data_IF_449474524286
#
_entry.id   IF_449474524286
#
_cell.length_a   1.000
_cell.length_b   1.000
_cell.length_c   1.000
_cell.angle_alpha   90.00
_cell.angle_beta   90.00
_cell.angle_gamma   90.00
#
_symmetry.space_group_name_H-M   'P 1'
#
loop_
_entity.id
_entity.type
_entity.pdbx_description
1 polymer ?
#
# COMPACT_ATOMS: atom_id res chain seq x y z
N UNK A 1 -23.35 13.13 -11.46
CA UNK A 1 -22.72 13.11 -10.24
C UNK A 1 -22.27 11.67 -9.86
N UNK A 2 -21.21 11.80 -9.52
CA UNK A 2 -20.14 10.52 -9.29
C UNK A 2 -21.40 9.30 -8.00
N UNK A 3 -21.51 8.48 -7.86
CA UNK A 3 -22.63 7.35 -7.43
C UNK A 3 -21.27 7.10 -6.05
N UNK A 4 -20.11 7.54 -5.99
CA UNK A 4 -19.37 6.85 -4.46
C UNK A 4 -17.87 7.96 -4.76
N UNK A 5 -18.10 8.54 -3.71
CA UNK A 5 -17.10 9.49 -3.43
C UNK A 5 -16.29 9.17 -1.87
N UNK A 6 -14.69 9.08 -1.79
CA UNK A 6 -13.79 8.60 -0.99
C UNK A 6 -13.53 9.82 -0.13
N UNK A 7 -14.10 10.01 1.20
CA UNK A 7 -14.01 11.03 1.65
C UNK A 7 -12.69 11.43 2.81
N UNK A 8 -11.76 10.24 2.82
CA UNK A 8 -10.60 10.30 3.48
C UNK A 8 -9.10 10.58 2.86
N UNK A 9 -8.99 10.49 2.04
CA UNK A 9 -7.61 10.21 0.65
C UNK A 9 -8.46 10.92 -0.40
N UNK A 10 -8.52 12.03 -0.72
CA UNK A 10 -8.71 12.38 -2.30
C UNK A 10 -8.40 11.68 -3.21
N UNK A 11 -7.06 11.36 -3.49
CA UNK A 11 -6.07 10.68 -3.96
C UNK A 11 -6.79 9.03 -4.43
N UNK A 12 -7.88 8.64 -3.95
CA UNK A 12 -8.48 7.24 -4.13
C UNK A 12 -9.88 7.43 -5.48
N UNK A 13 -10.08 8.87 -5.13
CA UNK A 13 -11.06 8.92 -5.75
C UNK A 13 -10.93 8.56 -7.15
N UNK A 14 -9.76 9.08 -7.41
CA UNK A 14 -9.04 8.67 -9.17
C UNK A 14 -8.37 7.47 -8.94
N UNK A 15 -8.72 6.40 -8.38
CA UNK A 15 -8.82 5.07 -8.25
C UNK A 15 -10.48 4.29 -8.81
N UNK A 16 -11.58 5.14 -8.27
CA UNK A 16 -12.66 4.18 -8.45
C UNK A 16 -12.96 4.04 -9.67
N UNK A 17 -13.91 3.22 -9.89
CA UNK A 17 -14.70 3.13 -11.17
C UNK A 17 -13.43 2.02 -11.84
N UNK A 18 -12.86 1.25 -11.62
CA UNK A 18 -11.73 0.75 -12.31
C UNK A 18 -12.75 -0.58 -12.80
N UNK A 19 -12.66 -1.15 -14.40
CA UNK A 19 -13.05 -2.40 -14.54
C UNK A 19 -11.80 -3.58 -15.40
N UNK A 20 -10.76 -3.19 -15.28
CA UNK A 20 -9.62 -3.26 -16.37
C UNK A 20 -9.41 -5.19 -15.80
N UNK A 21 -9.73 -5.46 -14.24
CA UNK A 21 -9.64 -6.64 -13.93
C UNK A 21 -9.66 -6.55 -12.19
N UNK A 22 -10.02 -7.87 -11.91
CA UNK A 22 -9.84 -8.24 -10.40
C UNK A 22 -8.63 -7.91 -9.76
N UNK A 23 -8.83 -7.43 -8.43
CA UNK A 23 -7.24 -7.32 -7.96
C UNK A 23 -7.20 -8.35 -7.01
N UNK A 24 -5.68 -8.35 -6.68
CA UNK A 24 -5.52 -9.91 -5.60
C UNK A 24 -6.44 -9.89 -4.67
N UNK A 25 -6.84 -8.54 -3.92
CA UNK A 25 -7.98 -8.87 -2.81
C UNK A 25 -9.07 -9.73 -3.69
N UNK A 26 -9.89 -8.81 -4.38
CA UNK A 26 -10.97 -9.85 -5.24
C UNK A 26 -10.76 -11.20 -5.40
N UNK A 27 -9.81 -11.60 -6.11
CA UNK A 27 -9.16 -12.90 -6.44
C UNK A 27 -9.26 -13.83 -4.89
N UNK A 28 -8.80 -13.40 -3.59
CA UNK A 28 -8.95 -13.68 -2.31
C UNK A 28 -10.03 -13.68 -2.05
N UNK A 29 -10.79 -13.04 -2.21
CA UNK A 29 -11.98 -13.61 -1.24
C UNK A 29 -12.98 -13.92 -2.44
N UNK A 30 -13.13 -14.39 -3.42
CA UNK A 30 -13.37 -15.47 -4.21
C UNK A 30 -13.28 -16.19 -4.32
N UNK A 31 -11.93 -16.97 -4.23
CA UNK A 31 -11.24 -18.06 -3.46
C UNK A 31 -11.95 -18.10 -2.07
N UNK A 32 -12.10 -17.73 -1.05
CA UNK A 32 -12.28 -18.17 0.54
C UNK A 32 -13.44 -18.51 0.31
N UNK A 33 -14.93 -17.57 -0.41
CA UNK A 33 -16.04 -17.57 -0.33
C UNK A 33 -16.80 -19.26 -1.51
N UNK A 34 -16.06 -19.25 -2.52
CA UNK A 34 -16.23 -20.45 -3.17
C UNK A 34 -15.70 -21.48 -3.33
N UNK A 35 -14.71 -21.41 -2.47
CA UNK A 35 -14.18 -23.27 -2.35
C UNK A 35 -13.97 -22.88 -0.81
N UNK A 36 -14.50 -24.48 -0.59
CA UNK A 36 -14.54 -24.50 1.00
C UNK A 36 -13.36 -26.01 1.26
N UNK A 37 -12.78 -25.04 2.27
CA UNK A 37 -11.42 -25.32 2.09
C UNK A 37 -11.39 -26.67 3.31
N UNK A 38 -11.05 -28.11 2.77
CA UNK A 38 -10.73 -28.83 3.49
C UNK A 38 -9.38 -29.29 3.43
N UNK A 39 -8.51 -28.38 3.97
CA UNK A 39 -7.28 -28.64 4.50
C UNK A 39 -6.99 -29.05 5.44
N UNK A 40 -6.51 -30.47 5.44
CA UNK A 40 -6.64 -31.20 7.36
C UNK A 40 -5.12 -30.31 7.92
N UNK A 41 -3.94 -29.41 7.34
CA UNK A 41 -2.94 -28.82 7.51
C UNK A 41 -2.42 -27.71 7.17
N UNK A 42 -3.12 -26.60 7.56
CA UNK A 42 -3.43 -24.98 7.01
C UNK A 42 -2.40 -24.45 7.85
N UNK A 43 -1.67 -24.24 6.54
CA UNK A 43 -0.39 -23.19 6.48
C UNK A 43 -0.96 -22.18 6.41
N UNK A 44 -0.19 -21.24 7.13
CA UNK A 44 0.18 -19.76 7.29
C UNK A 44 0.72 -19.09 6.44
N UNK A 45 -0.04 -18.26 5.24
CA UNK A 45 0.36 -17.30 4.47
C UNK A 45 0.40 -15.80 4.84
N UNK A 46 1.83 -14.91 4.61
CA UNK A 46 2.49 -13.92 4.99
C UNK A 46 1.89 -12.47 3.59
N UNK A 47 2.07 -11.58 4.36
CA UNK A 47 2.00 -10.07 3.44
C UNK A 47 0.54 -10.21 2.66
N UNK A 48 -0.40 -11.09 3.18
CA UNK A 48 -1.60 -10.90 3.05
C UNK A 48 -1.54 -12.03 1.78
N UNK A 49 -1.09 -12.96 1.80
CA UNK A 49 -1.17 -13.98 0.83
C UNK A 49 -2.13 -14.74 1.34
N UNK A 50 -3.32 -15.90 0.60
CA UNK A 50 -3.71 -16.58 0.94
C UNK A 50 -3.50 -18.41 0.49
N UNK A 51 -4.20 -19.29 0.84
CA UNK A 51 -3.86 -20.85 0.51
C UNK A 51 -4.31 -21.13 -0.76
N UNK A 52 -3.56 -21.72 -1.67
CA UNK A 52 -4.14 -22.47 -2.85
C UNK A 52 -4.68 -23.11 -2.25
N UNK A 53 -6.31 -23.34 -3.01
CA UNK A 53 -7.20 -24.60 -2.52
C UNK A 53 -6.99 -25.78 -3.01
N UNK A 54 -6.39 -26.43 -3.79
CA UNK A 54 -6.24 -26.63 -4.51
C UNK A 54 -5.15 -27.55 -4.12
N UNK A 55 -4.06 -27.09 -3.43
CA UNK A 55 -2.55 -27.26 -2.89
C UNK A 55 -2.51 -28.04 -1.78
N UNK A 56 -3.19 -27.02 -1.01
CA UNK A 56 -3.29 -26.77 0.63
C UNK A 56 -2.24 -26.50 1.45
N UNK A 57 -0.53 -26.96 0.56
CA UNK A 57 0.55 -26.78 1.12
C UNK A 57 1.57 -25.42 0.17
N UNK A 58 0.73 -24.28 -0.48
CA UNK A 58 0.79 -23.53 -1.36
C UNK A 58 0.64 -22.45 -1.17
N UNK A 59 0.80 -20.88 -1.02
CA UNK A 59 0.11 -19.89 -0.89
C UNK A 59 -0.07 -19.03 -2.09
N UNK A 60 -0.85 -18.83 -2.54
CA UNK A 60 -0.99 -17.53 -3.35
C UNK A 60 -0.59 -16.43 -2.86
N UNK A 61 0.67 -15.56 -3.38
CA UNK A 61 1.39 -14.56 -3.31
C UNK A 61 1.36 -13.34 -3.86
N UNK A 62 0.81 -12.09 -3.24
CA UNK A 62 0.61 -10.84 -4.02
C UNK A 62 1.85 -10.48 -4.65
N UNK A 63 2.07 -9.84 -5.51
CA UNK A 63 2.75 -9.75 -6.74
C UNK A 63 3.91 -9.71 -6.66
N UNK A 64 4.43 -8.93 -4.86
CA UNK A 64 5.68 -8.23 -4.83
C UNK A 64 6.36 -9.29 -3.82
N UNK A 65 5.43 -10.05 -3.11
CA UNK A 65 6.52 -11.65 -2.45
C UNK A 65 6.14 -12.73 -3.46
N UNK A 66 7.32 -13.69 -2.65
CA UNK A 66 7.00 -15.06 -3.22
C UNK A 66 7.38 -15.94 -1.67
N UNK A 67 8.06 -17.30 -2.23
CA UNK A 67 8.35 -18.21 -0.94
C UNK A 67 6.80 -19.20 -0.64
N UNK A 68 6.71 -20.34 -0.42
CA UNK A 68 6.06 -20.99 0.24
C UNK A 68 4.76 -20.40 0.84
N UNK A 69 5.23 -19.20 1.55
CA UNK A 69 4.24 -18.76 2.86
C UNK A 69 4.45 -17.02 2.37
N UNK A 70 4.95 -16.73 0.96
CA UNK A 70 4.97 -15.46 0.96
C UNK A 70 5.59 -14.60 1.69
N UNK A 71 6.69 -15.35 2.47
CA UNK A 71 7.58 -14.42 3.21
C UNK A 71 9.07 -13.60 2.27
N UNK A 72 9.46 -13.81 1.56
CA UNK A 72 10.32 -13.08 0.91
C UNK A 72 9.71 -12.08 -0.15
N UNK A 73 10.15 -10.98 -0.09
CA UNK A 73 10.56 -9.94 -0.76
C UNK A 73 10.67 -9.70 -2.66
N UNK A 74 9.90 -9.95 -3.30
CA UNK A 74 10.30 -10.01 -4.82
C UNK A 74 10.90 -8.69 -5.54
N UNK A 75 12.16 -8.40 -5.08
CA UNK A 75 12.87 -7.74 -6.18
C UNK A 75 12.11 -7.26 -7.98
N UNK A 76 12.19 -6.28 -8.73
CA UNK A 76 11.89 -6.41 -9.77
C UNK A 76 13.35 -6.42 -10.58
N UNK A 77 13.93 -7.12 -11.59
CA UNK A 77 15.00 -7.08 -11.90
C UNK A 77 15.55 -5.91 -12.87
N UNK A 78 15.54 -4.63 -12.43
CA UNK A 78 16.04 -3.68 -13.37
C UNK A 78 17.12 -2.87 -12.82
N UNK A 79 18.52 -3.36 -13.54
CA UNK A 79 19.96 -2.42 -13.35
C UNK A 79 19.88 -0.92 -12.95
N UNK A 80 18.98 -0.16 -13.54
CA UNK A 80 18.59 1.43 -12.90
C UNK A 80 18.21 1.69 -12.06
N UNK A 81 17.48 0.36 -11.40
CA UNK A 81 16.79 0.92 -10.02
C UNK A 81 17.62 1.34 -8.74
N UNK A 82 17.36 2.09 -7.52
CA UNK A 82 17.89 2.11 -6.55
C UNK A 82 17.90 0.40 -5.77
N UNK A 83 19.17 0.44 -5.03
CA UNK A 83 18.20 -0.83 -4.16
C UNK A 83 17.08 -0.82 -3.44
N UNK A 84 16.58 -1.87 -3.67
CA UNK A 84 15.35 -2.34 -3.83
C UNK A 84 14.98 -2.38 -2.03
N UNK A 85 16.03 -3.14 -1.53
CA UNK A 85 15.51 -2.90 -0.09
C UNK A 85 16.26 -2.25 0.76
N UNK A 86 15.15 -1.29 1.65
CA UNK A 86 15.36 0.09 2.51
C UNK A 86 15.14 -0.30 4.18
N UNK A 87 15.55 0.42 4.75
CA UNK A 87 15.81 0.12 6.36
C UNK A 87 15.41 1.96 6.58
N UNK A 88 14.12 2.01 7.49
CA UNK A 88 13.94 2.99 7.18
C UNK A 88 14.09 3.40 9.09
N UNK A 89 15.38 4.67 9.11
CA UNK A 89 15.70 5.18 10.22
C UNK A 89 15.27 6.58 11.33
N UNK A 90 15.36 6.75 12.55
CA UNK A 90 14.86 7.92 12.97
C UNK A 90 15.39 9.09 12.86
N UNK A 91 15.99 9.47 11.56
CA UNK A 91 16.34 10.56 10.88
C UNK A 91 16.03 10.44 9.23
N UNK A 92 15.02 11.74 8.66
CA UNK A 92 15.18 11.62 7.63
C UNK A 92 15.96 10.86 6.35
N UNK A 93 15.17 10.41 5.56
CA UNK A 93 16.01 9.55 4.14
C UNK A 93 15.09 9.90 3.01
N UNK A 94 16.03 10.13 2.01
CA UNK A 94 15.29 10.52 0.89
C UNK A 94 15.24 9.39 -0.06
N UNK A 95 13.86 8.75 -1.02
CA UNK A 95 14.24 8.06 -1.83
C UNK A 95 13.74 8.57 -2.99
N UNK A 96 14.03 8.43 -4.33
CA UNK A 96 14.29 9.13 -5.53
C UNK A 96 14.51 8.09 -6.63
N UNK A 97 13.31 8.61 -7.68
CA UNK A 97 13.46 7.97 -9.04
C UNK A 97 12.84 8.57 -9.74
N UNK A 98 13.88 8.57 -11.48
CA UNK A 98 13.12 9.07 -12.53
C UNK A 98 13.26 8.03 -14.01
N UNK A 99 12.44 8.68 -15.03
CA UNK A 99 12.97 8.31 -16.14
C UNK A 99 11.82 6.89 -16.42
N UNK A 100 12.37 6.28 -17.45
CA UNK A 100 11.93 5.38 -18.53
C UNK A 100 12.16 3.93 -17.62
N UNK A 101 11.27 3.36 -16.55
CA UNK A 101 11.98 2.30 -15.43
C UNK A 101 10.62 1.81 -14.59
N UNK A 102 10.81 -0.03 -14.12
CA UNK A 102 9.93 -0.17 -13.15
C UNK A 102 10.71 -0.64 -12.30
N UNK A 103 9.95 -0.34 -10.94
CA UNK A 103 10.96 -0.53 -10.02
C UNK A 103 10.45 -0.57 -8.69
N UNK A 104 10.84 -1.12 -7.54
CA UNK A 104 10.22 -1.35 -6.34
C UNK A 104 11.10 -1.49 -5.59
N UNK A 105 10.21 -0.73 -4.01
CA UNK A 105 11.00 -0.67 -2.75
C UNK A 105 10.37 -1.29 -1.81
N UNK A 106 11.00 -2.05 -0.93
CA UNK A 106 10.82 -2.28 0.54
C UNK A 106 11.30 -1.95 1.56
N UNK A 107 10.42 -1.00 2.26
CA UNK A 107 11.12 -0.06 3.15
C UNK A 107 11.01 -0.78 4.88
N UNK A 108 11.62 -0.95 5.52
CA UNK A 108 11.52 -1.92 6.93
C UNK A 108 12.52 -1.07 7.80
N UNK A 109 11.32 -1.08 8.92
CA UNK A 109 11.94 -0.75 10.21
C UNK A 109 11.54 -1.80 11.32
N UNK A 110 11.97 -1.19 12.57
CA UNK A 110 12.06 -2.11 13.98
C UNK A 110 10.26 -2.34 14.12
N UNK A 111 10.26 -3.92 14.88
CA UNK A 111 9.10 -4.25 15.18
C UNK A 111 8.67 -3.34 15.82
N UNK A 112 7.15 -2.95 16.41
CA UNK A 112 6.57 -1.64 17.00
C UNK A 112 7.19 -0.37 16.88
N UNK A 113 6.90 -0.06 15.43
CA UNK A 113 7.58 1.39 14.78
C UNK A 113 6.65 1.21 13.56
N UNK A 114 6.35 2.35 12.79
CA UNK A 114 5.90 2.90 11.87
C UNK A 114 7.05 3.48 10.91
N UNK A 115 6.04 3.56 9.93
CA UNK A 115 6.93 4.62 8.79
C UNK A 115 6.11 5.86 8.53
N UNK A 116 6.51 7.00 8.61
CA UNK A 116 6.05 8.10 7.91
C UNK A 116 6.96 8.23 6.69
N UNK A 117 5.95 8.34 5.82
CA UNK A 117 6.19 8.78 4.44
C UNK A 117 5.58 9.98 4.49
N UNK A 118 6.58 10.65 3.73
CA UNK A 118 6.41 12.20 2.59
C UNK A 118 6.73 12.57 1.73
N UNK A 119 5.75 12.11 0.66
CA UNK A 119 5.79 12.35 -1.02
C UNK A 119 5.68 13.76 -1.39
N UNK A 120 6.72 14.40 -1.47
CA UNK A 120 7.07 15.77 -2.28
C UNK A 120 6.40 15.60 -3.44
N UNK A 121 6.91 15.15 -4.30
CA UNK A 121 6.17 14.74 -5.74
C UNK A 121 6.02 13.86 -6.42
N UNK A 122 5.02 13.25 -7.34
CA UNK A 122 5.19 12.19 -8.22
C UNK A 122 4.78 12.71 -9.69
N UNK A 123 5.25 12.48 -10.52
CA UNK A 123 4.71 12.90 -12.03
C UNK A 123 4.98 11.28 -12.45
N UNK A 124 3.64 10.99 -13.19
CA UNK A 124 2.91 9.47 -14.02
C UNK A 124 2.51 10.45 -15.05
N UNK A 125 2.13 9.34 -16.07
CA UNK A 125 0.79 9.49 -17.11
C UNK A 125 -0.35 10.05 -16.33
N UNK A 126 -1.33 11.01 -16.39
CA UNK A 126 -2.18 10.92 -15.71
C UNK A 126 -2.98 10.60 -16.26
N UNK A 127 -4.02 9.42 -15.72
CA UNK A 127 -5.23 8.85 -16.03
C UNK A 127 -6.58 9.21 -15.09
N UNK A 128 -7.77 8.66 -15.78
CA UNK A 128 -9.05 9.00 -15.31
C UNK A 128 -8.90 7.89 -14.46
N UNK A 129 -8.79 6.62 -14.61
CA UNK A 129 -8.56 5.90 -13.11
C UNK A 129 -7.31 4.91 -12.91
N UNK A 130 -6.90 5.45 -11.91
CA UNK A 130 -5.62 4.99 -11.51
C UNK A 130 -5.56 3.91 -11.04
N UNK A 131 -4.86 2.60 -11.38
CA UNK A 131 -4.76 1.51 -10.93
C UNK A 131 -3.31 0.89 -10.68
N UNK A 132 -2.44 -0.05 -9.96
CA UNK A 132 -1.77 -0.89 -9.98
C UNK A 132 -0.95 -0.83 -11.60
N UNK A 133 0.03 -0.48 -11.25
CA UNK A 133 1.29 -0.92 -13.03
C UNK A 133 1.26 0.54 -13.36
N UNK A 134 0.15 1.22 -13.36
CA UNK A 134 0.34 2.68 -14.22
C UNK A 134 1.64 4.00 -13.74
N UNK A 135 1.51 3.60 -12.30
CA UNK A 135 2.30 5.38 -11.79
C UNK A 135 3.12 4.73 -10.48
N UNK A 136 3.01 5.58 -9.95
CA UNK A 136 3.41 5.27 -7.97
C UNK A 136 2.46 4.54 -7.12
N UNK A 137 2.61 3.18 -6.71
CA UNK A 137 1.76 2.58 -5.54
C UNK A 137 2.30 2.46 -3.96
N UNK A 138 2.00 2.86 -3.26
CA UNK A 138 1.99 3.05 -1.91
C UNK A 138 1.32 1.85 -1.37
N UNK A 139 1.73 0.93 -0.95
CA UNK A 139 1.00 0.13 -0.16
C UNK A 139 1.53 -0.13 1.33
N UNK A 140 0.85 0.68 2.50
CA UNK A 140 1.03 1.38 3.61
C UNK A 140 0.75 0.29 4.72
N UNK A 141 -0.57 0.04 4.51
CA UNK A 141 -1.50 -1.03 5.10
C UNK A 141 -0.74 -2.22 5.63
N UNK A 142 -1.01 -3.16 6.46
CA UNK A 142 -0.50 -4.43 6.94
C UNK A 142 -0.83 -5.27 6.42
N UNK A 143 -2.08 -5.78 5.48
CA UNK A 143 -2.25 -6.45 4.64
C UNK A 143 -1.54 -5.65 3.32
N UNK A 144 -0.73 -6.37 3.01
CA UNK A 144 0.28 -6.29 1.62
C UNK A 144 -0.72 -6.54 0.50
N UNK A 145 -1.31 -7.57 0.63
CA UNK A 145 -2.47 -7.98 -0.57
C UNK A 145 -3.69 -7.08 -0.87
N UNK A 146 -3.54 -5.93 -0.28
CA UNK A 146 -4.90 -4.99 -0.33
C UNK A 146 -3.75 -4.03 -1.09
N UNK A 147 -4.47 -3.57 -2.25
CA UNK A 147 -4.10 -2.57 -3.16
C UNK A 147 -3.93 -1.05 -2.15
N UNK A 148 -2.45 -0.51 -2.83
CA UNK A 148 -2.25 0.56 -1.78
C UNK A 148 -2.99 1.83 -2.80
N UNK A 149 -2.22 3.25 -2.33
CA UNK A 149 -2.50 4.37 -2.97
C UNK A 149 -1.88 4.48 -4.28
N UNK A 150 -2.64 4.68 -5.54
CA UNK A 150 -2.02 4.33 -6.48
C UNK A 150 -1.95 6.03 -7.00
N UNK A 151 -0.60 6.42 -7.68
CA UNK A 151 -0.68 7.92 -7.96
C UNK A 151 -0.79 7.80 -9.44
N UNK A 152 -1.37 8.53 -10.19
CA UNK A 152 -1.49 8.69 -11.69
C UNK A 152 -1.12 9.93 -12.04
N UNK A 153 -0.35 10.51 -12.61
CA UNK A 153 -0.10 12.25 -13.12
C UNK A 153 0.55 12.75 -12.19
N UNK A 154 0.60 14.50 -11.56
CA UNK A 154 0.94 14.99 -10.74
C UNK A 154 0.47 15.29 -9.46
N UNK A 155 1.10 14.55 -8.43
CA UNK A 155 0.97 14.74 -6.48
C UNK A 155 1.85 15.31 -6.18
N UNK A 156 1.19 16.33 -5.10
CA UNK A 156 2.73 16.59 -4.22
C UNK A 156 2.25 16.63 -2.93
N UNK A 157 3.08 16.61 -1.97
CA UNK A 157 2.87 16.93 -0.49
C UNK A 157 1.98 15.74 0.20
N UNK A 158 1.98 14.99 0.02
CA UNK A 158 1.10 13.64 0.53
C UNK A 158 1.99 13.19 1.60
N UNK A 159 1.40 12.94 2.88
CA UNK A 159 1.97 12.44 3.88
C UNK A 159 1.05 11.02 4.12
N UNK A 160 1.77 10.05 4.26
CA UNK A 160 0.81 8.88 4.65
C UNK A 160 1.97 8.30 6.14
N UNK A 161 1.11 7.80 7.22
CA UNK A 161 1.67 7.08 8.05
C UNK A 161 1.25 5.65 7.72
N UNK A 162 2.74 4.59 8.01
CA UNK A 162 2.19 2.96 7.57
C UNK A 162 1.28 2.00 8.93
N UNK A 163 0.33 1.55 8.47
CA UNK A 163 -0.42 0.55 9.87
C UNK A 163 0.35 0.04 10.96
N UNK A 164 2.05 -0.43 10.26
CA UNK A 164 3.26 -1.09 10.66
C UNK A 164 4.42 -0.70 10.26
N UNK A 165 5.18 -1.87 10.87
CA UNK A 165 7.00 -1.32 10.45
C UNK A 165 7.06 -1.67 8.89
N UNK A 166 6.68 -1.67 8.05
CA UNK A 166 7.16 -1.88 6.78
C UNK A 166 5.86 -1.09 5.66
N UNK A 167 6.54 -0.78 4.39
CA UNK A 167 6.05 0.08 3.39
C UNK A 167 6.74 -0.78 2.14
N UNK A 168 5.66 -1.03 1.40
CA UNK A 168 6.12 -1.53 0.08
C UNK A 168 5.35 -0.64 -1.14
N UNK A 169 6.88 -0.20 -2.37
CA UNK A 169 6.28 0.96 -3.24
C UNK A 169 6.50 -0.08 -4.74
N UNK A 170 5.57 0.43 -5.92
CA UNK A 170 6.12 0.41 -6.97
C UNK A 170 5.60 1.54 -8.03
N UNK A 171 7.32 1.58 -8.81
CA UNK A 171 6.99 2.99 -9.32
C UNK A 171 7.15 2.10 -11.44
N UNK A 172 5.93 2.84 -11.91
CA UNK A 172 5.90 2.38 -13.80
C UNK A 172 6.09 3.86 -14.07
N UNK A 173 7.50 4.16 -14.49
CA UNK A 173 7.79 5.30 -15.13
C UNK A 173 8.13 4.91 -16.37
N UNK A 174 7.40 5.34 -17.39
CA UNK A 174 6.71 4.86 -18.84
C UNK A 174 7.71 6.15 -19.78
N UNK A 175 8.16 7.04 -19.12
CA UNK A 175 8.70 8.25 -20.34
C UNK A 175 9.98 8.23 -19.26
N UNK A 176 10.59 9.37 -19.87
CA UNK A 176 12.60 9.39 -19.37
C UNK A 176 11.50 11.04 -18.26
N UNK A 177 10.47 12.03 -18.52
CA UNK A 177 10.54 12.95 -17.68
C UNK A 177 9.24 12.69 -16.25
N UNK A 178 8.62 11.21 -16.22
CA UNK A 178 8.86 10.72 -15.24
C UNK A 178 9.48 10.50 -14.27
N UNK A 179 9.03 10.96 -12.46
CA UNK A 179 9.94 10.88 -11.22
C UNK A 179 8.76 10.70 -10.51
N UNK A 180 9.46 10.27 -9.07
CA UNK A 180 8.65 10.16 -7.77
C UNK A 180 9.82 10.56 -6.62
N UNK A 181 9.58 11.36 -5.85
CA UNK A 181 10.42 11.90 -4.47
C UNK A 181 9.37 11.61 -3.37
N UNK A 182 10.33 10.69 -2.31
CA UNK A 182 9.63 11.13 -1.27
C UNK A 182 10.79 11.19 0.01
N UNK A 183 10.42 11.41 1.13
CA UNK A 183 10.95 11.15 2.27
C UNK A 183 10.44 10.03 3.03
N UNK A 184 11.31 9.32 3.93
CA UNK A 184 10.96 7.72 4.60
C UNK A 184 11.73 8.61 5.77
N UNK A 185 10.81 8.07 7.31
CA UNK A 185 11.15 8.30 8.52
C UNK A 185 10.71 6.84 9.30
N UNK A 186 11.78 6.50 10.20
CA UNK A 186 10.47 5.22 11.51
C UNK A 186 10.04 6.26 12.15
N UNK A 187 9.46 5.98 13.31
CA UNK A 187 8.11 6.72 14.22
C UNK A 187 7.53 5.45 15.30
N UNK A 188 7.14 6.16 16.14
CA UNK A 188 6.79 5.05 17.28
C UNK A 188 5.43 4.91 17.13
N UNK A 189 5.26 3.85 17.06
CA UNK A 189 3.61 2.95 16.87
C UNK A 189 2.34 3.65 17.21
N UNK A 190 2.74 4.62 18.31
CA UNK A 190 1.10 5.55 18.56
C UNK A 190 1.12 6.61 17.57
N UNK A 191 2.61 7.00 17.22
CA UNK A 191 2.63 8.30 15.83
C UNK A 191 1.72 8.00 15.36
N UNK A 192 0.64 9.40 15.06
CA UNK A 192 -0.36 9.81 13.91
C UNK A 192 -0.66 10.96 13.55
N UNK A 193 -0.54 11.13 11.90
CA UNK A 193 -0.57 12.52 11.09
C UNK A 193 -2.27 12.40 10.55
N UNK A 194 -2.44 13.83 11.15
CA UNK A 194 -3.52 14.21 9.43
C UNK A 194 -3.32 14.10 8.57
N UNK A 195 -2.91 12.99 8.04
CA UNK A 195 -2.66 12.83 6.98
C UNK A 195 -2.96 13.87 5.68
N UNK A 196 -2.45 14.46 5.01
CA UNK A 196 -2.70 15.39 3.98
C UNK A 196 -2.79 15.65 2.40
N UNK A 197 -3.02 15.48 1.75
CA UNK A 197 -3.04 15.43 0.28
C UNK A 197 -2.86 16.86 -0.33
N UNK A 198 -1.98 17.26 -1.44
CA UNK A 198 -2.59 18.48 -2.33
C UNK A 198 -1.86 17.97 -3.51
N UNK A 199 -3.33 18.54 -4.42
CA UNK A 199 -3.49 18.30 -6.30
C UNK A 199 -3.67 19.76 -6.57
N UNK A 200 -3.07 20.59 -7.86
CA UNK A 200 -3.00 21.61 -8.22
C UNK A 200 -3.76 23.37 -7.40
N UNK A 201 -2.80 23.00 -6.13
CA UNK A 201 -3.00 24.20 -5.33
C UNK A 201 -4.27 24.01 -4.20
N UNK A 202 -4.93 23.00 -4.12
CA UNK A 202 -5.86 22.58 -2.78
C UNK A 202 -5.12 21.56 -2.43
N UNK A 203 -5.55 20.98 -1.24
CA UNK A 203 -5.44 20.71 -0.22
C UNK A 203 -6.23 19.84 0.91
N UNK A 204 -6.20 19.11 1.39
CA UNK A 204 -7.17 18.53 1.75
C UNK A 204 -6.88 17.26 3.14
N UNK A 205 -7.24 17.35 4.52
CA UNK A 205 -7.04 16.53 5.39
C UNK A 205 -7.72 15.45 5.12
N UNK A 206 -7.11 14.24 5.35
CA UNK A 206 -6.97 12.96 5.45
C UNK A 206 -7.31 12.22 6.97
N UNK A 207 -9.03 12.25 7.00
CA UNK A 207 -9.37 12.06 8.65
C UNK A 207 -8.85 10.62 8.85
N UNK A 208 -8.11 10.54 10.08
CA UNK A 208 -8.20 9.23 10.37
C UNK A 208 -9.99 8.22 11.07
N UNK A 209 -9.70 7.13 10.28
CA UNK A 209 -10.56 6.43 10.41
C UNK A 209 -11.53 6.56 11.71
N UNK A 210 -12.71 7.07 11.98
CA UNK A 210 -13.15 7.28 13.31
C UNK A 210 -14.09 6.17 13.13
N UNK A 211 -13.97 4.74 13.39
CA UNK A 211 -14.79 3.91 13.31
C UNK A 211 -15.89 4.19 14.74
N UNK A 212 -16.69 4.32 14.45
CA UNK A 212 -18.12 4.48 14.62
C UNK A 212 -19.06 3.91 13.26
N UNK A 213 -20.10 2.85 13.09
CA UNK A 213 -19.68 2.07 14.48
C UNK A 213 -21.58 1.03 13.85
N UNK A 214 -21.67 -0.14 14.37
CA UNK A 214 -22.81 -1.03 14.19
C UNK A 214 -22.75 -2.26 15.25
N UNK A 215 -23.38 -2.04 16.36
CA UNK A 215 -24.08 -2.69 17.58
C UNK A 215 -22.85 -3.51 18.39
N UNK A 216 -23.64 -3.36 19.44
CA UNK A 216 -23.13 -3.91 20.80
C UNK A 216 -21.62 -3.53 21.30
N UNK A 217 -21.09 -3.43 22.26
CA UNK A 217 -20.89 -3.69 24.17
C UNK A 217 -21.01 -2.31 24.96
N UNK A 218 -21.90 -2.67 25.77
CA UNK A 218 -21.79 -2.06 27.04
C UNK A 218 -21.53 -1.77 28.11
N UNK A 219 -20.49 -0.68 28.92
CA UNK A 219 -20.24 -0.53 30.16
C UNK A 219 -18.75 -1.58 30.62
N UNK A 220 -17.80 -1.42 31.22
CA UNK A 220 -17.44 -0.89 32.22
C UNK A 220 -15.98 -0.10 33.11
N UNK A 221 -16.25 1.08 34.13
CA UNK A 221 -15.08 1.38 34.38
C UNK A 221 -14.10 0.44 35.17
N UNK A 222 -13.05 -0.09 35.39
CA UNK A 222 -12.37 -0.58 36.98
C UNK A 222 -12.09 0.45 37.57
N UNK A 223 -12.38 1.15 38.51
CA UNK A 223 -12.13 1.89 39.72
C UNK A 223 -10.99 1.13 40.17
N UNK A 224 -9.67 2.00 40.20
CA UNK A 224 -8.63 2.62 41.74
C UNK A 224 -7.66 3.21 40.79
#
# INVERSE_FOLDING_TARGET
KPTIVVKNIDAYNSMLGQTESFTFTDYKLINLHHCKIECYNKMECRNGGYIAIKRCSQCICPRSYYGEKCQFFKPFFNKHCMTSSLTAKEHPQLLYEEGKKICNYHIKSESGTKILLILHESNTYNRTVCTSNYGLEIKYFEDKGLTGLCLCGLYKNIKITSEKNEVYLEYYGLNANHYFYLTYIKVCEDYSIKSKICQESSCFDIKPDVTEGIGDLVFRKPNN
#
